data_IF_735248791277
#
_entry.id   IF_735248791277
#
_cell.length_a   1.000
_cell.length_b   1.000
_cell.length_c   1.000
_cell.angle_alpha   90.00
_cell.angle_beta   90.00
_cell.angle_gamma   90.00
#
_symmetry.space_group_name_H-M   'P 1'
#
loop_
_entity.id
_entity.type
_entity.pdbx_description
1 polymer ?
#
# COMPACT_ATOMS: atom_id res chain seq x y z
N UNK A 1 19.15 11.87 4.06
CA UNK A 1 18.21 13.49 4.38
C UNK A 1 17.39 12.49 3.10
N UNK A 2 15.86 13.23 3.34
CA UNK A 2 15.35 12.73 1.59
C UNK A 2 14.92 11.82 1.39
N UNK A 3 15.33 10.35 2.39
CA UNK A 3 15.31 9.26 2.33
C UNK A 3 14.68 8.17 3.51
N UNK A 4 14.21 7.46 3.54
CA UNK A 4 13.88 6.35 4.52
C UNK A 4 13.33 5.01 4.44
N UNK A 5 13.34 4.02 4.93
CA UNK A 5 12.64 2.54 4.92
C UNK A 5 11.63 2.81 6.44
N UNK A 6 10.50 2.47 6.24
CA UNK A 6 9.66 2.77 7.22
C UNK A 6 9.12 1.31 7.27
N UNK A 7 9.40 0.46 8.53
CA UNK A 7 9.13 -0.95 7.96
C UNK A 7 7.73 -1.03 8.29
N UNK A 8 6.88 -2.36 8.05
CA UNK A 8 5.43 -2.57 8.39
C UNK A 8 5.22 -3.09 9.97
N UNK A 9 4.06 -2.19 10.89
CA UNK A 9 4.39 -2.55 12.50
C UNK A 9 2.61 -2.39 12.96
N UNK A 10 1.88 -2.44 11.50
CA UNK A 10 0.55 -2.74 12.10
C UNK A 10 0.30 -3.98 12.75
N UNK A 11 -0.61 -4.26 13.78
CA UNK A 11 -0.87 -5.22 14.87
C UNK A 11 -2.03 -6.14 14.02
N UNK A 12 -1.44 -7.28 14.33
CA UNK A 12 -2.22 -8.71 13.58
C UNK A 12 -2.16 -8.78 12.12
N UNK A 13 -1.23 -8.46 11.32
CA UNK A 13 -0.65 -8.49 10.23
C UNK A 13 -0.44 -10.55 9.97
N UNK A 14 -0.41 -10.89 10.86
CA UNK A 14 -0.36 -12.51 10.45
C UNK A 14 -1.97 -13.24 10.33
N UNK A 15 -3.05 -12.32 10.78
CA UNK A 15 -4.08 -12.68 10.23
C UNK A 15 -4.73 -12.45 8.48
N UNK A 16 -3.74 -11.41 8.13
CA UNK A 16 -3.90 -10.92 6.78
C UNK A 16 -2.87 -12.61 6.13
N UNK A 17 -2.30 -12.75 6.86
CA UNK A 17 -1.02 -13.70 6.54
C UNK A 17 -2.07 -15.58 6.08
N UNK A 18 -2.06 -15.64 7.32
CA UNK A 18 -3.33 -16.69 7.38
C UNK A 18 -4.34 -16.56 6.66
N UNK A 19 -4.73 -15.80 6.31
CA UNK A 19 -6.04 -15.42 5.40
C UNK A 19 -5.95 -15.55 3.71
N UNK A 20 -4.77 -15.26 3.60
CA UNK A 20 -4.13 -15.44 2.26
C UNK A 20 -3.50 -16.39 1.90
N UNK A 21 -2.83 -17.56 2.91
CA UNK A 21 -1.99 -18.44 2.65
C UNK A 21 -1.11 -18.32 2.45
N UNK A 22 -0.50 -17.13 3.27
CA UNK A 22 1.31 -16.71 3.56
C UNK A 22 1.50 -17.12 4.93
N UNK A 23 2.79 -17.61 4.31
CA UNK A 23 3.72 -18.75 5.63
C UNK A 23 5.27 -18.43 5.34
N UNK A 24 5.70 -18.31 6.73
CA UNK A 24 7.06 -18.22 6.87
C UNK A 24 7.73 -19.24 7.52
N UNK A 25 8.91 -19.32 7.08
CA UNK A 25 9.78 -20.51 7.95
C UNK A 25 10.49 -19.98 9.48
N UNK A 26 10.02 -20.68 10.27
CA UNK A 26 10.42 -20.03 11.67
C UNK A 26 11.33 -21.12 12.03
N UNK A 27 11.81 -20.84 13.57
CA UNK A 27 12.57 -22.12 14.46
C UNK A 27 11.46 -23.08 14.85
N UNK A 28 10.49 -22.89 15.27
CA UNK A 28 8.98 -23.83 15.24
C UNK A 28 7.85 -24.02 14.12
N UNK A 29 8.53 -23.64 13.12
CA UNK A 29 7.90 -24.65 12.08
C UNK A 29 7.38 -23.33 11.10
N UNK A 30 6.22 -23.81 10.41
CA UNK A 30 5.17 -22.71 9.79
C UNK A 30 4.64 -22.13 10.31
N UNK A 31 4.58 -21.13 10.26
CA UNK A 31 3.79 -19.76 10.68
C UNK A 31 3.22 -18.60 9.90
N UNK A 32 1.99 -18.38 10.05
CA UNK A 32 1.35 -17.30 8.77
C UNK A 32 2.37 -15.84 9.08
N UNK A 33 2.28 -15.44 7.76
CA UNK A 33 3.58 -14.47 7.52
C UNK A 33 2.60 -13.05 8.40
N UNK A 34 3.72 -12.56 9.64
CA UNK A 34 3.16 -10.91 9.76
C UNK A 34 3.43 -9.99 9.13
N UNK A 35 4.28 -10.03 7.61
CA UNK A 35 5.27 -9.05 6.70
C UNK A 35 6.17 -8.24 7.25
N UNK A 36 6.64 -8.90 8.81
CA UNK A 36 8.01 -7.85 9.38
C UNK A 36 9.24 -7.26 8.70
N UNK A 37 8.80 -8.47 7.26
CA UNK A 37 10.04 -8.50 6.25
C UNK A 37 9.53 -7.35 5.19
N UNK A 38 8.60 -6.67 4.95
CA UNK A 38 7.91 -5.68 3.98
C UNK A 38 8.82 -4.48 4.79
N UNK A 39 8.42 -3.54 3.79
CA UNK A 39 9.21 -1.83 4.29
C UNK A 39 8.71 -1.31 3.14
N UNK A 40 8.58 0.15 3.40
CA UNK A 40 8.10 0.81 2.69
C UNK A 40 9.35 2.04 2.28
N UNK A 41 9.90 2.17 1.06
CA UNK A 41 10.76 3.60 0.67
C UNK A 41 9.80 4.44 0.56
N UNK A 42 10.34 5.55 1.42
CA UNK A 42 9.87 6.73 1.55
C UNK A 42 10.64 7.81 0.89
N UNK A 43 10.09 8.50 0.17
CA UNK A 43 11.11 10.06 -0.52
C UNK A 43 10.50 11.02 0.14
N UNK A 44 11.17 12.41 0.69
CA UNK A 44 11.24 13.79 0.47
C UNK A 44 11.26 14.32 -0.11
N UNK A 45 9.92 14.98 -0.38
CA UNK A 45 10.33 16.09 -1.94
C UNK A 45 9.79 17.39 -1.08
N UNK A 46 9.69 18.40 -2.09
CA UNK A 46 9.01 19.93 -1.59
C UNK A 46 7.58 19.22 -1.44
N UNK A 47 7.29 18.81 -2.22
CA UNK A 47 5.51 19.01 -2.37
C UNK A 47 4.82 17.74 -1.56
N UNK A 48 6.02 16.80 -0.92
CA UNK A 48 5.41 16.00 0.51
C UNK A 48 6.08 14.52 0.38
N UNK A 49 5.72 13.73 0.94
CA UNK A 49 6.14 12.21 0.57
C UNK A 49 5.89 11.45 0.20
N UNK A 50 6.61 10.56 -0.94
CA UNK A 50 6.42 9.86 -2.18
C UNK A 50 6.32 8.05 -1.21
N UNK A 51 5.64 7.52 -0.94
CA UNK A 51 6.19 6.33 -0.88
C UNK A 51 5.59 5.02 -2.15
N UNK A 52 7.14 4.82 -1.69
CA UNK A 52 7.53 3.11 -2.66
C UNK A 52 7.07 1.50 -1.61
N UNK A 53 6.20 0.86 -2.27
CA UNK A 53 5.67 -0.31 -1.68
C UNK A 53 5.64 -1.10 -3.00
N UNK A 54 5.86 -2.57 -2.54
CA UNK A 54 5.91 -3.79 -3.76
C UNK A 54 4.60 -4.22 -3.76
N UNK A 55 3.96 -5.02 -2.88
CA UNK A 55 2.81 -5.65 -2.34
C UNK A 55 2.04 -5.24 -2.08
N UNK A 56 2.47 -4.62 -1.33
CA UNK A 56 1.62 -3.63 0.46
C UNK A 56 0.52 -5.09 0.96
N UNK A 57 1.28 -5.94 1.03
CA UNK A 57 -0.13 -7.31 1.88
C UNK A 57 -0.33 -7.06 3.08
N UNK A 58 0.71 -6.32 4.01
CA UNK A 58 0.28 -5.48 5.05
C UNK A 58 -0.82 -4.40 4.85
N UNK A 59 -1.50 -4.08 3.55
CA UNK A 59 -3.11 -3.09 3.65
C UNK A 59 -2.08 -1.64 3.28
N UNK A 60 -2.81 -1.11 1.60
CA UNK A 60 -2.01 0.19 1.11
C UNK A 60 -2.26 1.01 2.52
N UNK A 61 -3.76 1.45 2.94
CA UNK A 61 -4.32 2.49 3.63
C UNK A 61 -3.49 2.11 4.71
N UNK A 62 -2.64 1.13 5.28
CA UNK A 62 -2.11 0.78 6.24
C UNK A 62 -0.84 1.04 6.20
N UNK A 63 -0.08 1.12 5.41
CA UNK A 63 1.22 1.80 4.92
C UNK A 63 1.45 3.28 5.10
N UNK A 64 0.14 3.87 4.77
CA UNK A 64 -0.39 5.19 4.13
C UNK A 64 -0.26 5.75 5.91
N UNK A 65 -0.93 4.88 7.08
CA UNK A 65 -0.75 5.27 7.92
C UNK A 65 0.02 5.25 9.02
N UNK A 66 1.25 4.01 8.63
CA UNK A 66 2.48 4.40 8.81
C UNK A 66 3.59 5.20 8.65
N UNK A 67 3.45 5.74 7.73
CA UNK A 67 4.22 6.53 7.47
C UNK A 67 3.68 7.67 7.76
N UNK A 68 2.55 7.98 8.05
CA UNK A 68 1.83 9.59 8.51
C UNK A 68 2.74 9.52 10.24
N UNK A 69 2.37 8.33 10.81
CA UNK A 69 2.79 8.29 12.50
C UNK A 69 4.04 8.62 12.12
N UNK A 70 5.12 8.34 11.15
CA UNK A 70 6.26 8.86 11.52
C UNK A 70 7.02 10.33 11.11
N UNK A 71 5.88 10.99 9.76
CA UNK A 71 6.26 12.13 9.29
C UNK A 71 4.50 12.92 9.98
N UNK A 72 3.92 13.31 10.90
CA UNK A 72 3.04 13.98 10.86
C UNK A 72 2.09 14.80 10.50
N UNK A 73 3.63 16.05 10.23
CA UNK A 73 3.49 17.46 10.09
C UNK A 73 3.41 17.35 8.20
N UNK A 74 4.02 16.16 7.41
CA UNK A 74 3.96 16.33 6.33
C UNK A 74 2.77 15.48 4.93
N UNK A 75 2.49 15.75 4.17
CA UNK A 75 1.07 15.32 3.28
C UNK A 75 2.13 14.57 2.88
N UNK A 76 1.12 12.79 2.63
CA UNK A 76 1.52 12.04 1.63
C UNK A 76 1.22 12.32 0.42
N UNK A 77 2.24 12.62 -0.73
CA UNK A 77 1.41 13.17 -2.06
C UNK A 77 1.14 11.70 -3.21
N UNK A 78 1.80 11.03 -2.37
CA UNK A 78 1.71 9.33 -3.77
C UNK A 78 2.18 8.35 -2.92
N UNK A 79 1.39 7.34 -2.99
CA UNK A 79 1.74 6.11 -2.61
C UNK A 79 1.63 5.17 -4.00
N UNK A 80 2.77 4.68 -4.55
CA UNK A 80 2.93 3.92 -5.60
C UNK A 80 3.85 2.25 -5.49
N UNK A 81 3.12 1.01 -5.90
CA UNK A 81 3.25 0.45 -5.67
C UNK A 81 1.96 -0.82 -6.29
N UNK A 82 2.14 -2.40 -5.78
CA UNK A 82 1.00 -3.06 -5.84
C UNK A 82 0.50 -3.29 -4.24
N UNK A 83 -1.22 -3.84 -4.53
CA UNK A 83 -1.93 -3.50 -3.28
C UNK A 83 -1.87 -5.08 -2.76
N UNK A 84 -1.96 -5.82 -4.12
CA UNK A 84 -2.56 -7.30 -3.68
C UNK A 84 -3.56 -7.76 -3.47
N UNK A 85 -4.31 -7.33 -4.30
CA UNK A 85 -6.21 -6.94 -4.04
C UNK A 85 -7.19 -7.95 -5.41
N UNK A 86 -6.14 -8.24 -6.49
CA UNK A 86 -6.73 -9.15 -7.31
C UNK A 86 -7.53 -10.03 -6.83
N UNK A 87 -7.51 -10.95 -6.48
CA UNK A 87 -8.69 -11.79 -5.86
C UNK A 87 -10.15 -11.41 -4.82
N UNK A 88 -9.75 -10.14 -4.90
CA UNK A 88 -10.77 -9.77 -3.50
C UNK A 88 -12.13 -9.00 -4.60
N UNK A 89 -13.22 -9.09 -3.52
CA UNK A 89 -14.71 -8.89 -4.25
C UNK A 89 -14.67 -7.42 -4.28
N UNK A 90 -15.42 -7.01 -5.55
CA UNK A 90 -15.65 -5.25 -5.93
C UNK A 90 -16.09 -4.58 -4.11
N UNK A 91 -17.25 -4.85 -4.03
CA UNK A 91 -17.18 -4.32 -2.15
C UNK A 91 -15.85 -4.46 -1.32
N UNK A 92 -14.90 -5.63 -1.29
CA UNK A 92 -13.91 -5.51 -0.41
C UNK A 92 -12.78 -4.31 -1.16
N UNK A 93 -12.99 -3.98 -2.25
CA UNK A 93 -11.98 -3.00 -2.87
C UNK A 93 -12.57 -1.62 -2.89
N UNK A 94 -14.14 -1.47 -2.96
CA UNK A 94 -15.05 -0.37 -2.40
C UNK A 94 -14.58 -0.01 -0.92
N UNK A 95 -14.20 -0.96 -0.27
CA UNK A 95 -14.22 -0.45 1.28
C UNK A 95 -12.13 0.13 1.44
N UNK A 96 -11.40 -0.42 0.19
CA UNK A 96 -10.18 -0.42 0.77
C UNK A 96 -9.96 1.36 0.02
N UNK A 97 -10.67 1.54 -0.73
CA UNK A 97 -10.98 2.87 -2.10
C UNK A 97 -11.41 4.04 -0.35
N UNK A 98 -12.34 3.46 0.33
CA UNK A 98 -12.82 4.61 1.09
C UNK A 98 -11.16 4.37 2.22
N UNK A 99 -11.08 3.68 2.84
CA UNK A 99 -9.67 3.17 3.96
C UNK A 99 -8.72 4.29 3.25
N UNK A 100 -8.03 4.01 1.77
CA UNK A 100 -7.61 5.09 1.18
C UNK A 100 -7.40 6.52 1.38
N UNK A 101 -8.77 6.77 0.98
CA UNK A 101 -9.14 8.43 0.91
C UNK A 101 -9.45 8.98 2.28
N UNK A 102 -9.52 8.28 3.74
CA UNK A 102 -9.49 8.75 4.51
C UNK A 102 -8.36 8.80 5.29
N UNK A 103 -7.34 8.06 4.14
CA UNK A 103 -5.55 8.37 4.75
C UNK A 103 -5.53 9.66 4.22
N UNK A 104 -6.06 10.71 3.30
CA UNK A 104 -5.64 12.01 3.28
C UNK A 104 -4.90 11.79 2.09
N UNK A 105 -4.34 10.94 1.86
CA UNK A 105 -3.34 10.43 0.59
C UNK A 105 -3.71 11.16 -0.77
N UNK A 106 -2.45 12.10 -1.70
CA UNK A 106 -3.14 12.82 -2.57
C UNK A 106 -3.71 12.02 -3.64
N UNK A 107 -2.30 10.92 -4.35
CA UNK A 107 -2.60 10.01 -5.11
C UNK A 107 -1.94 8.82 -4.95
N UNK A 108 -2.95 7.90 -5.25
CA UNK A 108 -2.38 6.52 -5.54
C UNK A 108 -2.01 5.83 -7.32
N UNK A 109 -0.39 5.12 -7.27
CA UNK A 109 -0.13 4.36 -8.68
C UNK A 109 -0.19 3.49 -8.46
N UNK A 110 -0.97 2.27 -8.78
CA UNK A 110 -1.23 0.93 -8.66
C UNK A 110 -1.44 -0.44 -9.88
N UNK A 111 -0.64 -0.68 -9.83
CA UNK A 111 -0.74 -1.92 -10.66
C UNK A 111 -0.41 -3.70 -10.20
N UNK A 112 0.23 -4.40 -11.28
CA UNK A 112 0.76 -5.28 -10.71
C UNK A 112 0.02 -6.44 -10.07
N UNK A 113 0.52 -7.06 -8.88
CA UNK A 113 -0.58 -7.49 -7.79
C UNK A 113 -2.08 -7.02 -7.70
N UNK A 114 -2.38 -5.76 -8.01
CA UNK A 114 -3.73 -5.39 -7.68
C UNK A 114 -4.95 -6.22 -8.66
N UNK A 115 -4.21 -6.43 -9.98
CA UNK A 115 -5.33 -7.27 -11.01
C UNK A 115 -6.26 -5.93 -11.33
N UNK A 116 -6.30 -5.90 -12.95
CA UNK A 116 -7.40 -4.91 -13.68
C UNK A 116 -8.50 -4.77 -13.18
N UNK A 117 -9.46 -5.95 -12.56
CA UNK A 117 -10.72 -5.32 -12.27
C UNK A 117 -10.60 -4.88 -10.79
N UNK A 118 -9.66 -5.02 -10.17
CA UNK A 118 -9.62 -4.09 -8.82
C UNK A 118 -9.27 -2.81 -8.94
N UNK A 119 -8.53 -2.80 -9.74
CA UNK A 119 -8.32 -1.67 -10.66
C UNK A 119 -8.98 0.02 -11.14
N UNK A 120 -9.97 -0.98 -11.65
CA UNK A 120 -11.21 -0.39 -12.57
C UNK A 120 -12.32 0.50 -11.31
N UNK A 121 -12.23 -0.65 -10.33
CA UNK A 121 -13.02 0.01 -9.08
C UNK A 121 -12.17 1.04 -8.25
N UNK A 122 -11.17 0.78 -8.19
CA UNK A 122 -10.71 1.90 -7.42
C UNK A 122 -10.36 3.23 -8.24
N UNK A 123 -10.35 2.66 -9.79
CA UNK A 123 -10.62 4.21 -10.48
C UNK A 123 -12.16 4.86 -10.37
N UNK A 124 -13.14 3.73 -10.16
CA UNK A 124 -14.87 4.41 -10.22
C UNK A 124 -14.73 5.07 -8.84
N UNK A 125 -14.04 4.81 -7.87
CA UNK A 125 -14.11 5.08 -6.83
C UNK A 125 -13.44 6.47 -5.99
N UNK A 126 -12.07 6.44 -6.73
CA UNK A 126 -11.65 7.82 -6.60
C UNK A 126 -11.29 9.00 -7.52
N UNK A 127 -11.46 8.16 -8.34
CA UNK A 127 -11.40 9.00 -9.41
C UNK A 127 -10.00 9.80 -10.32
N UNK A 128 -9.50 10.58 -10.17
CA UNK A 128 -8.15 11.14 -10.14
C UNK A 128 -7.10 10.98 -9.40
N UNK A 129 -7.99 10.80 -8.25
CA UNK A 129 -6.52 9.94 -7.19
C UNK A 129 -5.75 8.72 -7.35
N UNK A 130 -6.71 7.64 -8.14
CA UNK A 130 -5.98 6.62 -8.69
C UNK A 130 -5.73 6.57 -10.25
N UNK A 131 -4.26 5.98 -10.44
CA UNK A 131 -3.29 6.14 -11.38
C UNK A 131 -3.16 4.48 -11.81
N UNK A 132 -3.05 4.02 -12.76
CA UNK A 132 -2.48 3.12 -13.15
C UNK A 132 -1.36 2.88 -13.51
N UNK A 133 -0.43 1.64 -12.73
CA UNK A 133 1.00 1.75 -12.81
C UNK A 133 1.33 0.90 -14.01
N UNK A 134 2.04 1.19 -15.00
CA UNK A 134 2.18 0.40 -16.35
C UNK A 134 4.14 0.94 -16.06
N UNK A 135 4.95 -0.11 -17.21
CA UNK A 135 5.76 -0.14 -17.56
C UNK A 135 6.02 1.04 -18.41
N UNK A 136 7.21 2.04 -18.40
CA UNK A 136 7.36 3.31 -18.87
C UNK A 136 6.70 3.86 -18.70
N UNK A 137 6.08 4.40 -17.36
CA UNK A 137 5.25 5.43 -16.79
C UNK A 137 6.08 6.12 -16.31
N UNK A 138 6.26 8.00 -16.61
CA UNK A 138 6.68 8.61 -16.34
C UNK A 138 5.82 9.58 -14.48
N UNK A 139 6.21 9.77 -13.86
CA UNK A 139 5.32 10.36 -12.73
C UNK A 139 6.34 11.57 -12.39
N UNK A 140 5.55 12.87 -12.48
CA UNK A 140 6.44 14.14 -12.53
C UNK A 140 5.68 14.48 -10.80
N UNK A 141 6.54 15.02 -10.02
CA UNK A 141 6.33 15.52 -8.06
C UNK A 141 7.05 16.35 -7.94
#
# INVERSE_FOLDING_TARGET
PGVSLIPHKTPGLSRIGKKNLMYIRTKNGWEPDDFAHEQSLVFQTEEGLVIFNSCSHGGAANIIREVKKTYPDQEIRALIGGFHIFGRTDAEVRELACDIRDTGVKKIYTGHCTGDRAYQVLKEELGDMAHQLRVGLVIEM
#
